data_IF_108991364579
#
_entry.id   IF_108991364579
#
_cell.length_a   1.000
_cell.length_b   1.000
_cell.length_c   1.000
_cell.angle_alpha   90.00
_cell.angle_beta   90.00
_cell.angle_gamma   90.00
#
_symmetry.space_group_name_H-M   'P 1'
#
loop_
_entity.id
_entity.type
_entity.pdbx_description
1 polymer ?
#
# COMPACT_ATOMS: atom_id res chain seq x y z
N UNK A 1 15.74 -4.52 1.57
CA UNK A 1 16.30 -4.49 -0.02
C UNK A 1 16.73 -5.84 -1.06
N UNK A 2 15.78 -5.88 -1.96
CA UNK A 2 16.30 -7.61 -2.87
C UNK A 2 17.64 -7.85 -3.00
N UNK A 3 18.04 -9.03 -2.89
CA UNK A 3 19.29 -9.22 -3.96
C UNK A 3 19.44 -9.82 -4.74
N UNK A 4 20.14 -9.22 -5.81
CA UNK A 4 20.65 -8.77 -7.43
C UNK A 4 20.98 -10.39 -7.97
N UNK A 5 20.10 -11.42 -8.85
CA UNK A 5 20.22 -12.35 -9.24
C UNK A 5 20.95 -12.21 -11.09
N UNK A 6 20.91 -11.27 -11.31
CA UNK A 6 21.76 -11.05 -12.31
C UNK A 6 22.07 -9.82 -12.48
N UNK A 7 22.84 -9.17 -13.66
CA UNK A 7 22.89 -8.15 -14.18
C UNK A 7 23.42 -8.22 -15.75
N UNK A 8 23.26 -7.07 -16.89
CA UNK A 8 23.56 -6.79 -17.91
C UNK A 8 23.38 -5.83 -19.01
N UNK A 9 24.30 -5.65 -20.04
CA UNK A 9 23.62 -4.66 -21.11
C UNK A 9 23.36 -5.16 -22.59
N UNK A 10 22.74 -3.74 -22.69
CA UNK A 10 21.74 -3.68 -24.02
C UNK A 10 22.03 -3.12 -24.90
N UNK A 11 22.38 -2.88 -26.57
CA UNK A 11 22.29 -1.85 -26.84
C UNK A 11 20.95 -1.34 -27.11
N UNK A 12 20.73 -0.02 -27.34
CA UNK A 12 19.64 0.41 -27.32
C UNK A 12 19.57 0.65 -29.14
N UNK A 13 18.53 0.66 -29.71
CA UNK A 13 18.88 0.95 -30.99
C UNK A 13 18.38 2.13 -31.47
N UNK A 14 19.01 2.59 -32.94
CA UNK A 14 18.88 4.22 -32.92
C UNK A 14 17.09 4.54 -32.98
N UNK A 15 16.89 5.45 -32.26
CA UNK A 15 15.19 5.37 -32.72
C UNK A 15 15.34 7.46 -33.33
N UNK A 16 14.70 7.63 -34.18
CA UNK A 16 14.15 9.04 -34.62
C UNK A 16 13.41 9.53 -33.70
N UNK A 17 13.41 11.04 -33.50
CA UNK A 17 12.23 11.71 -32.65
C UNK A 17 11.16 11.54 -33.12
N UNK A 18 9.97 11.36 -31.64
CA UNK A 18 8.75 11.12 -32.08
C UNK A 18 8.23 9.45 -32.30
N UNK A 19 9.28 8.65 -33.03
CA UNK A 19 9.26 7.12 -33.30
C UNK A 19 9.54 6.32 -32.10
N UNK A 20 9.32 5.18 -32.22
CA UNK A 20 9.01 4.05 -31.22
C UNK A 20 10.36 2.86 -32.08
N UNK A 21 10.72 2.13 -31.54
CA UNK A 21 11.52 1.11 -32.28
C UNK A 21 10.85 -0.12 -30.88
N UNK A 22 10.52 -1.32 -31.42
CA UNK A 22 11.01 -2.14 -30.49
C UNK A 22 11.76 -3.13 -30.66
N UNK A 23 12.90 -3.23 -28.88
CA UNK A 23 13.88 -4.40 -29.00
C UNK A 23 13.93 -5.51 -28.06
N UNK A 24 14.68 -6.71 -28.02
CA UNK A 24 14.16 -7.99 -27.17
C UNK A 24 15.52 -7.62 -26.01
N UNK A 25 14.75 -7.66 -24.77
CA UNK A 25 16.26 -7.66 -24.02
C UNK A 25 16.43 -9.11 -23.58
N UNK A 26 17.67 -9.47 -23.53
CA UNK A 26 17.72 -11.07 -23.82
C UNK A 26 17.78 -10.84 -21.91
N UNK A 27 17.59 -11.84 -20.93
CA UNK A 27 17.69 -11.95 -19.64
C UNK A 27 17.61 -13.72 -19.74
N UNK A 28 17.82 -14.04 -18.44
CA UNK A 28 18.07 -15.37 -17.94
C UNK A 28 17.13 -15.07 -16.81
N UNK A 29 15.29 -15.94 -17.31
CA UNK A 29 14.44 -15.83 -16.34
C UNK A 29 14.78 -16.63 -15.23
N UNK A 30 14.72 -15.98 -13.75
CA UNK A 30 14.96 -17.21 -12.07
C UNK A 30 13.83 -18.38 -12.46
N UNK A 31 14.06 -19.16 -11.91
CA UNK A 31 13.26 -20.07 -11.61
C UNK A 31 11.99 -19.35 -10.12
N UNK A 32 11.00 -19.21 -10.73
CA UNK A 32 9.58 -18.40 -9.58
C UNK A 32 9.57 -19.92 -8.12
N UNK A 33 10.29 -18.59 -7.45
CA UNK A 33 9.93 -19.93 -5.83
C UNK A 33 8.66 -19.01 -4.89
N UNK A 34 7.66 -19.73 -4.24
CA UNK A 34 6.96 -19.19 -3.32
C UNK A 34 7.42 -18.24 -2.57
N UNK A 35 6.10 -17.14 -2.48
CA UNK A 35 6.62 -16.25 -1.29
C UNK A 35 8.15 -15.60 -2.02
N UNK A 36 8.53 -15.03 -3.20
CA UNK A 36 9.70 -14.39 -3.39
C UNK A 36 8.89 -13.66 -4.86
N UNK A 37 9.12 -12.28 -4.87
CA UNK A 37 8.54 -11.30 -5.86
C UNK A 37 10.43 -11.18 -6.41
N UNK A 38 9.99 -10.95 -7.95
CA UNK A 38 11.22 -10.88 -8.88
C UNK A 38 10.73 -9.77 -9.97
N UNK A 39 11.63 -9.08 -10.00
CA UNK A 39 11.95 -7.52 -10.41
C UNK A 39 12.94 -7.69 -11.62
N UNK A 40 12.55 -7.39 -12.82
CA UNK A 40 13.64 -6.61 -13.85
C UNK A 40 13.42 -5.23 -13.79
N UNK A 41 14.83 -4.94 -13.31
CA UNK A 41 15.18 -3.02 -13.88
C UNK A 41 16.00 -3.47 -15.10
N UNK A 42 15.49 -2.27 -16.14
CA UNK A 42 16.02 -1.62 -17.15
C UNK A 42 16.27 0.08 -16.89
N UNK A 43 17.59 0.18 -16.67
CA UNK A 43 17.98 1.65 -16.56
C UNK A 43 18.97 1.97 -17.81
N UNK A 44 18.86 3.30 -18.04
CA UNK A 44 19.25 4.18 -19.63
C UNK A 44 20.29 5.10 -18.99
N UNK A 45 21.35 4.50 -19.09
CA UNK A 45 22.39 5.84 -18.70
C UNK A 45 22.72 6.36 -20.24
N UNK A 46 23.58 7.62 -19.53
CA UNK A 46 24.18 8.18 -20.94
C UNK A 46 25.12 7.83 -21.39
N UNK A 47 25.47 7.32 -22.81
CA UNK A 47 27.12 6.67 -22.73
C UNK A 47 28.30 7.84 -23.10
N UNK A 48 28.10 9.20 -22.99
CA UNK A 48 29.36 10.07 -23.55
C UNK A 48 28.42 11.57 -22.57
N UNK A 49 29.52 13.09 -22.32
CA UNK A 49 29.04 13.45 -21.36
C UNK A 49 27.96 14.28 -22.33
N UNK A 50 27.36 14.87 -21.42
CA UNK A 50 26.20 16.40 -22.19
C UNK A 50 26.41 17.74 -21.73
N UNK A 51 25.65 18.41 -21.58
CA UNK A 51 25.90 19.58 -21.56
C UNK A 51 25.00 20.05 -20.10
N UNK A 52 24.29 18.77 -19.48
CA UNK A 52 23.14 18.94 -18.52
C UNK A 52 23.72 17.61 -17.60
N UNK A 53 24.51 16.63 -18.44
CA UNK A 53 24.97 15.70 -17.06
C UNK A 53 25.92 15.29 -17.74
N UNK A 54 26.91 14.14 -16.64
CA UNK A 54 27.98 13.74 -17.25
C UNK A 54 27.93 12.15 -17.36
N UNK A 55 28.41 11.50 -18.81
CA UNK A 55 28.28 9.87 -19.07
C UNK A 55 28.31 9.11 -17.29
N UNK A 56 27.20 8.20 -17.61
CA UNK A 56 26.94 7.30 -16.60
C UNK A 56 25.68 7.84 -16.38
N UNK A 57 25.35 8.95 -15.97
CA UNK A 57 23.91 9.88 -15.57
C UNK A 57 23.07 9.05 -16.08
N UNK A 58 21.97 8.38 -15.39
CA UNK A 58 20.74 7.47 -15.44
C UNK A 58 19.61 8.57 -15.78
N UNK A 59 19.69 8.51 -17.07
CA UNK A 59 18.30 9.30 -18.01
C UNK A 59 16.90 8.53 -17.83
N UNK A 60 16.73 8.02 -17.05
CA UNK A 60 15.63 6.66 -17.11
C UNK A 60 15.58 5.25 -16.63
N UNK A 61 14.54 4.77 -15.97
CA UNK A 61 14.23 3.72 -15.47
C UNK A 61 12.99 3.32 -14.93
N UNK A 62 12.84 1.40 -15.42
CA UNK A 62 11.66 0.73 -15.31
C UNK A 62 11.81 -0.21 -14.99
N UNK A 63 10.85 -0.97 -14.16
CA UNK A 63 11.22 -1.63 -13.28
C UNK A 63 9.80 -2.55 -13.93
N UNK A 64 9.83 -4.13 -13.77
CA UNK A 64 8.80 -4.90 -14.34
C UNK A 64 8.76 -5.98 -13.83
N UNK A 65 7.87 -6.13 -12.99
CA UNK A 65 7.55 -7.58 -12.37
C UNK A 65 7.30 -9.02 -13.13
N UNK A 66 8.56 -9.72 -12.84
CA UNK A 66 8.56 -11.33 -13.57
C UNK A 66 7.66 -11.93 -13.12
N UNK A 67 7.03 -13.14 -13.80
CA UNK A 67 6.04 -14.11 -13.24
C UNK A 67 6.77 -14.73 -11.77
N UNK A 68 5.90 -14.67 -10.67
CA UNK A 68 5.82 -15.11 -9.81
C UNK A 68 5.48 -16.51 -9.59
N UNK A 69 5.78 -17.18 -8.40
CA UNK A 69 5.13 -18.58 -8.08
C UNK A 69 4.26 -18.37 -7.36
N UNK A 70 2.81 -19.62 -7.21
CA UNK A 70 1.81 -19.20 -6.75
C UNK A 70 2.27 -18.17 -5.49
N UNK A 71 1.43 -17.67 -4.79
CA UNK A 71 1.71 -17.34 -3.65
C UNK A 71 1.31 -18.05 -2.30
N UNK A 72 2.31 -18.10 -1.22
CA UNK A 72 2.21 -18.88 -0.64
C UNK A 72 0.76 -19.38 0.34
N UNK A 73 0.57 -20.43 -0.04
CA UNK A 73 -1.01 -20.00 0.65
C UNK A 73 -1.13 -19.88 2.33
N UNK A 74 -1.48 -18.69 2.73
CA UNK A 74 -1.40 -18.59 4.37
C UNK A 74 -2.01 -19.98 4.62
N UNK A 75 -1.11 -20.15 6.13
CA UNK A 75 -1.37 -21.19 7.10
C UNK A 75 -3.34 -20.97 7.14
N UNK A 76 -4.01 -21.78 7.45
CA UNK A 76 -5.46 -21.96 8.02
C UNK A 76 -5.19 -20.75 9.07
N UNK A 77 -6.04 -19.80 8.64
CA UNK A 77 -5.93 -18.61 9.92
C UNK A 77 -6.21 -18.85 11.45
N UNK A 78 -5.58 -19.22 12.01
CA UNK A 78 -5.99 -19.73 13.89
C UNK A 78 -6.92 -19.03 14.04
N UNK A 79 -8.88 -19.56 14.09
CA UNK A 79 -10.02 -18.71 14.95
C UNK A 79 -9.43 -18.04 16.19
N UNK A 80 -9.44 -16.60 15.61
CA UNK A 80 -8.97 -15.95 16.76
C UNK A 80 -10.08 -15.76 17.70
N UNK A 81 -9.40 -15.98 18.70
CA UNK A 81 -10.47 -15.84 20.57
C UNK A 81 -11.07 -14.29 20.75
N UNK A 82 -11.98 -14.21 20.73
CA UNK A 82 -13.20 -13.01 20.40
C UNK A 82 -13.64 -12.99 22.11
N UNK A 83 -13.08 -11.55 22.51
CA UNK A 83 -12.65 -11.11 23.91
C UNK A 83 -13.39 -9.80 24.22
N UNK A 84 -15.22 -9.48 24.83
CA UNK A 84 -15.93 -8.22 24.73
C UNK A 84 -15.94 -7.64 25.88
N UNK A 85 -15.68 -6.62 26.45
CA UNK A 85 -15.66 -5.73 27.81
C UNK A 85 -17.03 -4.88 26.86
N UNK A 86 -17.50 -3.54 28.31
CA UNK A 86 -18.10 -2.58 27.68
C UNK A 86 -17.31 -1.47 27.22
N UNK A 87 -15.81 -1.32 27.11
CA UNK A 87 -15.14 -0.54 25.81
C UNK A 87 -14.81 -0.79 24.93
N UNK A 88 -14.22 -2.23 24.87
CA UNK A 88 -13.54 -2.90 23.63
C UNK A 88 -13.74 -4.11 23.12
N UNK A 89 -13.80 -4.00 22.25
CA UNK A 89 -13.69 -6.01 21.73
C UNK A 89 -12.06 -6.16 21.54
N UNK A 90 -11.76 -7.08 21.94
CA UNK A 90 -10.32 -8.09 21.43
C UNK A 90 -10.40 -9.28 20.46
N UNK A 91 -9.35 -9.09 19.98
CA UNK A 91 -9.70 -10.46 18.86
C UNK A 91 -8.13 -11.13 19.50
N UNK A 92 -7.76 -12.28 20.17
CA UNK A 92 -6.32 -12.86 20.02
C UNK A 92 -6.04 -13.97 19.32
N UNK A 93 -4.80 -14.08 18.26
CA UNK A 93 -4.97 -14.90 17.32
C UNK A 93 -3.13 -15.56 17.79
N UNK A 94 -2.63 -16.35 18.54
CA UNK A 94 -1.53 -16.83 19.33
C UNK A 94 -0.98 -15.49 20.00
N UNK A 95 0.23 -14.85 19.61
CA UNK A 95 0.67 -13.39 20.09
C UNK A 95 0.62 -12.54 19.41
N UNK A 96 -0.92 -12.67 18.86
CA UNK A 96 -0.86 -11.09 18.26
C UNK A 96 -2.38 -11.25 18.83
N UNK A 97 -2.70 -9.41 18.78
CA UNK A 97 -4.14 -9.21 19.84
C UNK A 97 -4.36 -7.64 18.95
N UNK A 98 -5.59 -7.59 18.67
CA UNK A 98 -5.76 -6.80 18.11
C UNK A 98 -7.32 -6.10 18.82
N UNK A 99 -7.58 -4.52 18.87
CA UNK A 99 -8.37 -4.10 19.92
C UNK A 99 -9.09 -2.56 19.39
N UNK A 100 -10.72 -3.26 18.96
CA UNK A 100 -11.15 -2.66 18.35
C UNK A 100 -11.90 -1.73 19.92
N UNK A 101 -12.46 -0.65 19.42
CA UNK A 101 -13.02 0.49 20.27
C UNK A 101 -14.30 0.10 20.82
N UNK A 102 -15.02 0.15 21.60
CA UNK A 102 -16.55 -0.67 21.68
C UNK A 102 -17.17 0.87 21.16
N UNK A 103 -16.95 1.89 21.66
CA UNK A 103 -17.69 3.68 21.00
C UNK A 103 -17.30 4.33 19.79
N UNK A 104 -16.38 3.76 19.30
CA UNK A 104 -16.54 4.21 17.56
C UNK A 104 -16.16 3.11 16.62
N UNK A 105 -15.78 2.21 17.23
CA UNK A 105 -15.71 0.65 15.60
C UNK A 105 -14.40 0.90 15.14
N UNK A 106 -13.41 1.81 15.81
CA UNK A 106 -11.96 1.88 15.27
C UNK A 106 -10.90 1.16 15.98
N UNK A 107 -9.74 0.56 14.87
CA UNK A 107 -9.21 -0.48 15.39
C UNK A 107 -8.19 0.03 16.79
N UNK A 108 -8.25 0.40 17.58
CA UNK A 108 -7.35 1.12 18.94
C UNK A 108 -5.99 0.88 19.47
N UNK A 109 -5.92 -0.74 19.17
CA UNK A 109 -4.70 -1.25 19.54
C UNK A 109 -4.36 -2.14 18.48
N UNK A 110 -2.86 -3.06 18.37
CA UNK A 110 -2.67 -3.69 17.90
C UNK A 110 -0.98 -4.13 18.10
N UNK A 111 -0.85 -4.77 19.08
CA UNK A 111 -0.12 -5.69 19.85
C UNK A 111 0.47 -6.99 19.02
N UNK A 112 2.15 -7.39 18.72
CA UNK A 112 2.71 -8.49 18.94
C UNK A 112 3.64 -9.01 19.68
N UNK A 113 3.29 -10.15 19.88
CA UNK A 113 4.23 -10.40 21.73
C UNK A 113 4.54 -9.64 22.37
N UNK A 114 3.27 -8.72 22.57
CA UNK A 114 3.52 -7.50 23.89
C UNK A 114 3.88 -7.02 23.54
N UNK A 115 4.30 -6.28 22.30
CA UNK A 115 4.58 -5.03 21.81
C UNK A 115 3.41 -4.14 21.29
N UNK A 116 2.97 -3.22 21.54
CA UNK A 116 2.37 -2.70 21.10
C UNK A 116 2.96 -1.68 19.43
N UNK A 117 1.82 -1.90 19.03
CA UNK A 117 2.42 -1.41 17.49
C UNK A 117 1.63 0.08 16.95
N UNK A 118 0.41 0.51 17.38
CA UNK A 118 -0.17 1.57 17.58
C UNK A 118 0.19 2.67 18.43
N UNK A 119 0.50 3.99 18.01
CA UNK A 119 0.12 5.04 18.55
C UNK A 119 -1.44 5.91 18.93
N UNK A 120 -2.10 5.70 18.11
CA UNK A 120 -3.28 6.13 17.85
C UNK A 120 -4.43 5.28 17.29
N UNK A 121 -5.47 4.93 17.35
CA UNK A 121 -6.61 4.47 17.02
C UNK A 121 -6.28 4.33 15.25
N UNK A 122 -6.98 3.72 14.57
CA UNK A 122 -7.17 3.76 13.20
C UNK A 122 -8.43 4.32 12.58
N UNK A 123 -8.44 5.79 12.17
CA UNK A 123 -9.22 6.79 11.71
C UNK A 123 -9.26 6.69 10.23
N UNK A 124 -10.71 6.56 9.34
CA UNK A 124 -10.75 6.75 8.07
C UNK A 124 -10.47 8.36 7.93
N UNK A 125 -9.44 8.45 6.32
CA UNK A 125 -9.23 9.47 5.79
C UNK A 125 -9.90 9.88 4.68
N UNK A 126 -10.49 10.88 4.18
CA UNK A 126 -11.00 11.35 3.57
C UNK A 126 -10.12 12.37 2.86
N UNK A 127 -8.55 12.91 3.02
CA UNK A 127 -8.24 14.02 2.34
C UNK A 127 -6.99 13.65 2.83
N UNK A 128 -6.26 14.56 1.46
CA UNK A 128 -4.79 14.37 1.52
C UNK A 128 -3.92 15.77 1.52
N UNK A 129 -3.13 15.98 1.15
CA UNK A 129 -2.24 17.37 0.91
C UNK A 129 -2.44 17.71 0.03
N UNK A 130 -3.28 18.82 -0.03
CA UNK A 130 -3.72 19.71 -1.55
C UNK A 130 -1.86 19.78 -2.35
N UNK A 131 -2.09 19.58 -3.47
CA UNK A 131 -1.40 20.07 -4.31
C UNK A 131 -1.72 21.69 -4.98
N UNK A 132 -0.55 22.17 -5.75
CA UNK A 132 -1.47 23.62 -6.60
C UNK A 132 -2.29 23.43 -7.47
N UNK A 133 -2.23 22.19 -8.26
CA UNK A 133 -3.60 22.10 -9.61
C UNK A 133 -4.61 22.07 -8.35
N UNK A 134 -4.82 21.17 -7.39
CA UNK A 134 -5.96 21.43 -6.14
C UNK A 134 -6.50 22.66 -5.95
N UNK A 135 -5.52 23.08 -5.39
CA UNK A 135 -5.57 24.38 -4.94
C UNK A 135 -6.03 25.97 -5.68
N UNK A 136 -5.68 25.66 -6.94
CA UNK A 136 -6.06 26.70 -7.71
C UNK A 136 -6.91 26.31 -9.22
N UNK A 137 -6.52 25.10 -9.06
CA UNK A 137 -7.45 24.89 -10.80
C UNK A 137 -8.27 24.31 -9.76
N UNK A 138 -8.71 23.36 -9.05
CA UNK A 138 -10.11 22.59 -8.93
C UNK A 138 -10.57 23.28 -7.49
N UNK A 139 -10.26 24.24 -6.94
CA UNK A 139 -10.63 24.73 -5.54
C UNK A 139 -11.22 23.79 -5.16
N UNK A 140 -10.26 22.92 -4.68
CA UNK A 140 -10.34 21.63 -4.11
C UNK A 140 -10.73 21.71 -2.54
N UNK A 141 -10.46 23.06 -1.91
CA UNK A 141 -10.60 23.09 -0.78
C UNK A 141 -11.74 23.56 -0.60
N UNK A 142 -12.46 24.63 -1.54
CA UNK A 142 -13.95 25.19 -1.64
C UNK A 142 -15.17 24.30 -1.43
N UNK A 143 -14.69 23.42 -2.74
CA UNK A 143 -15.69 22.37 -3.35
C UNK A 143 -15.92 21.14 -3.12
N UNK A 144 -14.66 20.56 -2.27
CA UNK A 144 -14.39 19.23 -1.26
C UNK A 144 -14.31 19.20 0.30
N UNK A 145 -13.99 20.42 1.38
CA UNK A 145 -13.57 21.04 2.42
C UNK A 145 -14.60 20.22 3.20
N UNK A 146 -15.39 19.80 2.85
CA UNK A 146 -16.39 18.92 3.85
C UNK A 146 -15.62 17.47 3.93
N UNK A 147 -15.23 16.97 3.48
CA UNK A 147 -14.26 15.62 2.94
C UNK A 147 -12.86 15.84 4.29
N UNK A 148 -12.67 16.90 4.59
CA UNK A 148 -11.59 17.14 5.17
C UNK A 148 -11.95 16.57 7.05
N UNK A 149 -13.06 17.17 7.07
CA UNK A 149 -13.79 16.78 8.54
C UNK A 149 -14.36 15.88 8.52
N UNK A 150 -14.75 14.96 7.31
CA UNK A 150 -15.55 13.74 7.74
C UNK A 150 -15.07 12.41 8.44
N UNK A 151 -14.44 12.58 8.86
CA UNK A 151 -13.84 11.79 10.16
C UNK A 151 -14.48 11.92 11.57
N UNK A 152 -14.89 12.84 11.68
CA UNK A 152 -15.09 13.66 12.62
C UNK A 152 -16.92 13.58 12.84
N UNK A 153 -17.69 13.17 11.65
CA UNK A 153 -19.14 13.12 11.71
C UNK A 153 -19.53 11.82 11.54
N UNK A 154 -18.52 10.66 11.65
CA UNK A 154 -18.54 9.76 11.41
C UNK A 154 -19.04 8.70 13.14
N UNK A 155 -19.83 8.11 13.01
CA UNK A 155 -20.63 7.50 14.17
C UNK A 155 -20.65 5.96 14.01
N UNK A 156 -20.25 5.11 15.16
CA UNK A 156 -20.93 3.75 14.80
C UNK A 156 -22.21 3.58 14.86
N UNK A 157 -22.68 2.90 14.37
CA UNK A 157 -23.78 1.87 13.86
C UNK A 157 -24.24 1.03 14.29
N UNK A 158 -22.97 -0.08 13.94
CA UNK A 158 -23.12 -1.28 14.83
C UNK A 158 -21.63 -2.02 14.96
N UNK A 159 -21.33 -2.98 16.04
CA UNK A 159 -20.84 -3.24 16.03
C UNK A 159 -20.81 -5.21 16.21
N UNK A 160 -20.42 -5.53 14.99
CA UNK A 160 -20.14 -7.52 15.40
C UNK A 160 -19.15 -7.91 15.63
N UNK A 161 -18.82 -8.90 16.27
CA UNK A 161 -17.60 -10.24 16.63
C UNK A 161 -18.26 -11.20 16.60
N UNK A 162 -18.20 -11.89 15.14
CA UNK A 162 -18.64 -13.02 15.01
C UNK A 162 -17.22 -14.21 14.83
N UNK A 163 -16.94 -15.45 14.34
CA UNK A 163 -16.61 -16.13 13.96
C UNK A 163 -14.73 -16.08 13.96
N UNK A 164 -14.28 -15.37 14.80
CA UNK A 164 -13.19 -14.37 15.47
C UNK A 164 -12.71 -13.23 14.08
N UNK A 165 -13.80 -12.78 14.14
CA UNK A 165 -13.54 -11.32 13.40
C UNK A 165 -14.86 -10.44 13.75
N UNK A 166 -14.35 -9.18 13.76
CA UNK A 166 -15.19 -7.87 14.20
C UNK A 166 -15.19 -7.29 12.47
N UNK A 167 -16.64 -6.83 12.88
CA UNK A 167 -16.92 -5.91 11.75
C UNK A 167 -17.95 -4.45 12.55
N UNK A 168 -17.01 -3.60 12.19
CA UNK A 168 -17.81 -1.90 12.70
C UNK A 168 -18.33 -1.14 11.20
N UNK A 169 -19.57 -0.90 11.56
CA UNK A 169 -20.10 0.00 10.66
C UNK A 169 -20.21 1.42 11.23
N UNK A 170 -19.57 2.43 10.40
CA UNK A 170 -20.04 3.81 10.80
C UNK A 170 -20.79 4.38 9.78
N UNK A 171 -21.28 5.50 10.18
CA UNK A 171 -22.24 6.13 9.22
C UNK A 171 -22.29 7.68 9.54
N UNK A 172 -21.98 8.79 8.74
CA UNK A 172 -22.26 10.28 8.71
C UNK A 172 -22.07 10.81 7.84
N UNK A 173 -22.67 12.12 7.49
CA UNK A 173 -22.70 12.71 6.73
C UNK A 173 -22.79 12.42 5.34
N UNK A 174 -23.68 11.42 4.98
CA UNK A 174 -23.88 10.74 3.92
C UNK A 174 -23.09 9.66 3.50
N UNK A 175 -22.09 9.42 4.01
CA UNK A 175 -20.94 8.34 4.39
C UNK A 175 -21.03 6.94 4.98
N UNK A 176 -21.27 5.61 4.92
CA UNK A 176 -20.94 4.29 5.38
C UNK A 176 -20.22 3.71 5.31
N UNK A 177 -19.91 2.95 5.97
CA UNK A 177 -18.55 2.50 5.83
C UNK A 177 -18.71 0.97 6.75
N UNK A 178 -18.19 0.33 6.61
CA UNK A 178 -17.95 -1.27 6.69
C UNK A 178 -16.17 -1.69 7.27
N UNK A 179 -15.89 -1.48 7.88
CA UNK A 179 -14.59 -1.56 8.72
C UNK A 179 -14.05 -3.11 8.92
#
# INVERSE_FOLDING_TARGET
MGATLGSGTFEVPRTEAGACTECRVGYKAPRPESGVDYWLDIVYRLKEDKPYALRGFEAGRYQFALPAAAPVRAAAARSAVVSRTERSVTLTAGSVTATVDAATGYLSGYAVRGCELMRSPLVPNFWRASTDNDRRGWRTRERMGAWRTMPERLKLESLNAADGAVTAVVCGGGVRLAL
#
